data_IF_187620011696
#
_entry.id   IF_187620011696
#
_cell.length_a   1.000
_cell.length_b   1.000
_cell.length_c   1.000
_cell.angle_alpha   90.00
_cell.angle_beta   90.00
_cell.angle_gamma   90.00
#
_symmetry.space_group_name_H-M   'P 1'
#
loop_
_entity.id
_entity.type
_entity.pdbx_description
1 polymer ?
#
# COMPACT_ATOMS: atom_id res chain seq x y z
N UNK A 1 -7.53 8.33 1.85
CA UNK A 1 -7.07 8.53 2.92
C UNK A 1 -7.00 6.93 4.16
N UNK A 2 -6.49 6.35 4.40
CA UNK A 2 -7.19 4.89 5.13
C UNK A 2 -7.51 5.46 6.61
N UNK A 3 -7.26 6.71 7.04
CA UNK A 3 -7.56 7.01 8.31
C UNK A 3 -7.06 6.40 9.57
N UNK A 4 -6.10 5.80 9.37
CA UNK A 4 -5.29 4.96 10.43
C UNK A 4 -3.69 5.38 10.74
N UNK A 5 -3.30 5.69 11.93
CA UNK A 5 -1.80 5.54 12.22
C UNK A 5 -1.10 4.81 11.76
N UNK A 6 0.66 4.95 11.41
CA UNK A 6 1.76 3.47 11.18
C UNK A 6 1.71 2.77 12.36
N UNK A 7 1.39 1.83 11.78
CA UNK A 7 1.70 0.43 12.57
C UNK A 7 -0.11 0.16 13.33
N UNK A 8 -1.17 0.60 12.78
CA UNK A 8 -2.94 0.32 12.41
C UNK A 8 -3.21 -0.30 11.62
N UNK A 9 -4.29 -1.01 11.73
CA UNK A 9 -4.91 -1.66 11.21
C UNK A 9 -6.62 -1.21 11.18
N UNK A 10 -6.93 -1.02 9.97
CA UNK A 10 -8.69 -0.66 9.42
C UNK A 10 -9.33 -1.14 10.24
N UNK A 11 -10.49 -0.30 10.34
CA UNK A 11 -11.55 -1.04 11.20
C UNK A 11 -12.18 -2.55 10.32
N UNK A 12 -11.95 -1.87 9.05
CA UNK A 12 -12.53 -3.26 8.18
C UNK A 12 -11.75 -4.36 7.97
N UNK A 13 -10.75 -4.32 8.82
CA UNK A 13 -9.69 -6.00 8.81
C UNK A 13 -9.03 -5.84 7.27
N UNK A 14 -9.23 -4.57 6.44
CA UNK A 14 -8.60 -4.75 4.74
C UNK A 14 -7.16 -4.20 4.85
N UNK A 15 -6.73 -3.43 5.39
CA UNK A 15 -5.30 -2.96 5.48
C UNK A 15 -4.73 -3.15 6.56
N UNK A 16 -3.62 -3.41 6.54
CA UNK A 16 -2.31 -2.73 7.58
C UNK A 16 -1.41 -1.66 7.06
N UNK A 17 -1.41 -0.82 8.18
CA UNK A 17 -0.21 0.13 7.50
C UNK A 17 0.80 0.25 8.12
N UNK A 18 2.28 -0.35 7.43
CA UNK A 18 3.40 -0.40 8.24
C UNK A 18 4.06 0.10 7.91
N UNK A 19 4.90 0.95 8.37
CA UNK A 19 6.47 1.68 7.80
C UNK A 19 7.54 1.17 7.80
N UNK A 20 8.17 0.55 6.99
CA UNK A 20 9.18 0.00 6.64
C UNK A 20 10.71 1.25 6.18
N UNK A 21 11.62 1.09 6.71
CA UNK A 21 13.02 1.85 6.80
C UNK A 21 13.19 1.62 5.39
N UNK A 22 13.82 0.34 4.83
CA UNK A 22 13.82 -0.17 3.14
C UNK A 22 12.96 -1.07 2.77
N UNK A 23 12.84 -0.88 1.28
CA UNK A 23 12.27 -2.34 0.77
C UNK A 23 13.41 -2.86 -0.47
N UNK A 24 14.96 -2.41 -0.25
CA UNK A 24 15.85 -2.63 -1.27
C UNK A 24 15.38 -2.35 -2.63
N UNK A 25 14.21 -1.35 -3.04
CA UNK A 25 13.82 -1.30 -4.45
C UNK A 25 14.09 0.29 -4.72
N UNK A 26 15.66 1.01 -4.06
CA UNK A 26 16.65 2.23 -4.25
C UNK A 26 15.26 2.99 -5.68
N UNK A 27 15.82 2.41 -6.59
CA UNK A 27 15.27 2.50 -7.80
C UNK A 27 14.28 2.99 -8.28
N UNK A 28 12.84 2.64 -7.59
CA UNK A 28 11.97 2.72 -8.09
C UNK A 28 11.39 4.06 -6.76
N UNK A 29 12.16 4.23 -6.00
CA UNK A 29 11.71 5.32 -4.70
C UNK A 29 10.92 6.30 -5.95
N UNK A 30 9.43 7.18 -4.74
CA UNK A 30 8.97 6.60 -3.75
C UNK A 30 8.19 4.89 -4.04
N UNK A 31 8.60 4.45 -3.53
CA UNK A 31 7.72 2.81 -3.49
C UNK A 31 7.27 2.50 -2.05
N UNK A 32 6.34 2.07 -2.22
CA UNK A 32 5.23 0.65 -1.71
C UNK A 32 4.62 -0.53 -1.81
N UNK A 33 4.81 -1.37 -0.28
CA UNK A 33 4.44 -2.61 -1.29
C UNK A 33 2.84 -2.76 -0.57
N UNK A 34 2.26 -3.76 -1.86
CA UNK A 34 0.86 -4.57 -1.14
C UNK A 34 1.09 -5.21 -1.10
N UNK A 35 1.29 -6.56 0.08
CA UNK A 35 1.11 -8.12 -0.22
C UNK A 35 2.64 -8.28 -0.04
N UNK A 36 2.49 -9.01 -1.39
CA UNK A 36 4.02 -9.55 -2.32
C UNK A 36 4.66 -8.44 -3.55
N UNK A 37 3.53 -7.65 -3.88
CA UNK A 37 3.55 -6.46 -4.67
C UNK A 37 4.48 -5.03 -4.61
N UNK A 38 5.42 -4.81 -5.24
CA UNK A 38 6.15 -3.86 -5.60
C UNK A 38 5.39 -2.63 -6.29
N UNK A 39 5.31 -1.22 -6.01
CA UNK A 39 4.64 -0.54 -6.88
C UNK A 39 5.35 0.72 -6.24
N UNK A 40 6.21 1.56 -7.22
CA UNK A 40 7.32 2.44 -7.69
C UNK A 40 6.99 3.32 -8.20
N UNK A 41 7.43 4.67 -8.05
CA UNK A 41 6.97 6.08 -8.78
C UNK A 41 5.73 6.23 -8.39
N UNK A 42 5.57 6.53 -6.96
CA UNK A 42 4.02 6.56 -6.43
C UNK A 42 4.48 8.23 -6.46
N UNK A 43 3.04 8.45 -6.44
CA UNK A 43 2.12 9.99 -6.06
C UNK A 43 1.54 9.39 -5.29
N UNK A 44 0.77 10.70 -4.38
CA UNK A 44 -0.68 10.53 -3.48
C UNK A 44 -1.77 10.47 -4.27
N UNK A 45 -1.41 10.62 -5.68
CA UNK A 45 -3.21 10.03 -6.14
C UNK A 45 -2.92 8.44 -6.68
N UNK A 46 -1.33 8.36 -7.11
CA UNK A 46 -1.31 6.71 -7.57
C UNK A 46 -1.31 5.53 -6.49
N UNK A 47 -1.22 6.25 -5.24
CA UNK A 47 -0.88 4.93 -3.75
C UNK A 47 -3.10 5.48 -3.84
N UNK A 48 -3.53 5.91 -3.72
CA UNK A 48 -4.52 6.10 -3.91
C UNK A 48 -5.30 4.98 -4.42
N UNK A 49 -5.49 5.42 -6.30
CA UNK A 49 -5.69 4.20 -7.01
C UNK A 49 -5.34 2.90 -7.14
N UNK A 50 -4.17 2.66 -6.24
CA UNK A 50 -3.31 1.59 -6.27
C UNK A 50 -4.49 0.73 -4.81
N UNK A 51 -4.72 1.52 -3.81
CA UNK A 51 -5.05 0.88 -2.60
C UNK A 51 -6.52 0.80 -2.62
N UNK A 52 -7.45 1.83 -3.76
CA UNK A 52 -8.74 1.04 -4.54
C UNK A 52 -9.33 -0.02 -5.13
N UNK A 53 -7.98 -0.43 -6.00
CA UNK A 53 -7.81 -1.26 -7.19
C UNK A 53 -7.83 -2.48 -6.12
N UNK A 54 -6.97 -2.67 -4.94
CA UNK A 54 -6.83 -3.82 -3.80
C UNK A 54 -8.27 -3.99 -2.90
N UNK A 55 -8.83 -3.23 -2.54
CA UNK A 55 -10.13 -3.03 -1.69
C UNK A 55 -11.25 -3.68 -2.43
N UNK A 56 -11.22 -3.72 -3.89
CA UNK A 56 -11.77 -4.22 -4.93
C UNK A 56 -11.73 -5.41 -5.43
N UNK A 57 -10.62 -6.24 -5.31
CA UNK A 57 -10.08 -7.06 -5.86
C UNK A 57 -9.61 -8.32 -4.51
N UNK A 58 -10.28 -8.35 -3.57
CA UNK A 58 -11.25 -9.92 -3.40
C UNK A 58 -12.16 -10.66 -4.31
N UNK A 59 -11.30 -10.84 -5.32
CA UNK A 59 -11.60 -11.71 -6.50
C UNK A 59 -10.40 -12.67 -6.64
N UNK A 60 -10.20 -13.49 -5.85
CA UNK A 60 -9.09 -14.77 -6.14
C UNK A 60 -8.88 -14.83 -7.46
N UNK A 61 -7.60 -15.05 -8.04
CA UNK A 61 -6.99 -16.07 -9.22
C UNK A 61 -5.99 -16.84 -9.08
#
# INVERSE_FOLDING_TARGET
ALGIEVGGTTDDLQFSLEAVACLGTCFLAPVMMVNNSYHGKLDPQKAKTILMSYAGSIKES
#
